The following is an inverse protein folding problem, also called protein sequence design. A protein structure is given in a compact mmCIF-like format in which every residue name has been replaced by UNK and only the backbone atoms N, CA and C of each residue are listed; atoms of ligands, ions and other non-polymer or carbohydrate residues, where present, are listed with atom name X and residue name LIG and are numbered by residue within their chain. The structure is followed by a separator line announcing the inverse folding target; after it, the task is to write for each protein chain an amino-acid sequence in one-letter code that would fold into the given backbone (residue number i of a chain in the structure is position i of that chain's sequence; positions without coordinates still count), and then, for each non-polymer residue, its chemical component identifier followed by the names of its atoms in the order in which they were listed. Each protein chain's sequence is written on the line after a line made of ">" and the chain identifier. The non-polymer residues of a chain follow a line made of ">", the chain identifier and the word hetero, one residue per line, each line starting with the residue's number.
data_IF_896707776779
#
_entry.id   IF_896707776779
#
_cell.length_a   1.000
_cell.length_b   1.000
_cell.length_c   1.000
_cell.angle_alpha   90.00
_cell.angle_beta   90.00
_cell.angle_gamma   90.00
#
_symmetry.space_group_name_H-M   'P 1'
#
loop_
_entity.id
_entity.type
_entity.pdbx_description
1 polymer ?
#
# COMPACT_ATOMS: atom_id res chain seq x y z
N UNK A 1 -10.66 4.24 -6.53
CA UNK A 1 -10.27 5.25 -7.05
C UNK A 1 -10.19 6.26 -8.26
N UNK A 2 -10.45 5.38 -9.46
CA UNK A 2 -11.31 6.12 -10.32
C UNK A 2 -12.35 7.02 -10.08
N UNK A 3 -13.52 6.18 -9.47
CA UNK A 3 -14.93 7.06 -8.93
C UNK A 3 -14.93 8.25 -8.48
N UNK A 4 -13.52 8.45 -7.50
CA UNK A 4 -13.12 9.50 -6.78
C UNK A 4 -12.44 10.51 -7.82
N UNK A 5 -11.84 10.20 -8.68
CA UNK A 5 -10.69 11.17 -9.38
C UNK A 5 -12.00 11.64 -10.29
N UNK A 6 -12.55 10.41 -10.94
CA UNK A 6 -14.16 11.41 -11.73
C UNK A 6 -14.96 12.25 -11.50
N UNK A 7 -15.06 12.52 -9.97
CA UNK A 7 -15.96 13.05 -9.28
C UNK A 7 -15.37 14.22 -9.16
N UNK A 8 -14.15 14.33 -8.63
CA UNK A 8 -13.55 15.41 -8.12
C UNK A 8 -12.75 15.98 -9.39
N UNK A 9 -12.25 15.77 -10.08
CA UNK A 9 -11.57 15.97 -11.52
C UNK A 9 -10.19 15.77 -10.99
N UNK A 10 -9.71 15.14 -10.03
CA UNK A 10 -8.53 15.14 -9.23
C UNK A 10 -8.08 13.84 -8.58
N UNK A 11 -6.74 13.14 -8.95
CA UNK A 11 -5.81 12.35 -8.72
C UNK A 11 -6.02 11.82 -7.68
N UNK A 12 -5.92 10.73 -7.17
CA UNK A 12 -6.19 10.51 -5.64
C UNK A 12 -4.72 10.33 -5.05
N UNK A 13 -4.66 10.54 -3.35
CA UNK A 13 -3.41 10.17 -2.49
C UNK A 13 -4.08 9.13 -2.02
N UNK A 14 -3.34 7.99 -1.68
CA UNK A 14 -3.03 6.82 -0.75
C UNK A 14 -2.00 7.27 0.36
N UNK A 15 -2.72 6.97 1.59
CA UNK A 15 -2.23 6.99 3.12
C UNK A 15 -2.32 5.90 3.58
N UNK A 16 -1.24 4.95 3.82
CA UNK A 16 -1.01 3.57 4.94
C UNK A 16 -0.53 4.26 5.87
N UNK A 17 -1.02 4.03 6.87
CA UNK A 17 -0.74 3.98 7.86
C UNK A 17 0.12 2.72 8.74
N UNK A 18 1.49 2.60 9.30
CA UNK A 18 1.41 1.24 9.52
C UNK A 18 1.55 -0.12 9.03
N UNK A 19 1.55 0.16 7.97
CA UNK A 19 1.03 -1.13 6.58
C UNK A 19 2.15 -2.33 7.36
N UNK A 20 3.08 -2.30 7.96
CA UNK A 20 3.32 -3.99 8.15
C UNK A 20 3.29 -4.67 9.79
N UNK A 21 2.48 -3.72 10.13
CA UNK A 21 1.91 -4.07 12.04
C UNK A 21 1.27 -5.27 11.79
N UNK A 22 1.05 -6.01 11.14
CA UNK A 22 0.26 -7.23 10.34
C UNK A 22 1.31 -8.26 10.31
N UNK A 23 2.22 -7.75 9.51
CA UNK A 23 4.12 -8.89 9.17
C UNK A 23 4.45 -9.20 10.88
N UNK A 24 4.34 -7.83 11.64
CA UNK A 24 5.12 -7.82 12.87
C UNK A 24 4.66 -9.09 13.88
N UNK A 25 2.77 -8.19 13.48
CA UNK A 25 2.46 -9.31 14.84
C UNK A 25 2.42 -10.94 14.36
N UNK A 26 2.52 -11.19 13.26
CA UNK A 26 2.36 -12.88 12.99
C UNK A 26 3.81 -13.42 13.06
N UNK A 27 5.04 -12.47 13.06
CA UNK A 27 6.76 -13.23 12.89
C UNK A 27 6.62 -14.90 13.69
N UNK A 28 5.74 -15.05 14.38
CA UNK A 28 5.73 -16.13 15.40
C UNK A 28 4.92 -17.35 14.69
N UNK A 29 3.88 -16.99 13.90
CA UNK A 29 3.08 -17.93 13.28
C UNK A 29 3.16 -17.87 11.55
N UNK A 30 4.20 -18.88 11.13
CA UNK A 30 4.27 -18.99 9.59
C UNK A 30 3.18 -19.24 8.78
N UNK A 31 1.97 -19.47 9.13
CA UNK A 31 0.90 -20.04 7.82
C UNK A 31 -0.21 -18.24 8.59
N UNK A 32 -0.10 -17.88 9.34
CA UNK A 32 -0.66 -16.53 9.37
C UNK A 32 0.03 -15.66 8.57
N UNK A 33 1.85 -15.40 8.75
CA UNK A 33 2.97 -14.35 8.22
C UNK A 33 2.76 -14.50 6.73
N UNK A 34 2.40 -15.96 6.22
CA UNK A 34 2.06 -15.96 4.56
C UNK A 34 1.06 -15.71 4.57
N UNK A 35 -0.74 -15.64 5.14
CA UNK A 35 -1.37 -15.13 4.63
C UNK A 35 -1.28 -13.40 4.40
N UNK A 36 -0.88 -13.03 5.91
CA UNK A 36 -0.80 -11.56 5.80
C UNK A 36 0.26 -10.87 4.58
N UNK A 37 1.20 -11.45 4.22
CA UNK A 37 1.63 -11.20 3.17
C UNK A 37 1.51 -11.27 1.91
N UNK A 38 0.53 -12.46 1.43
CA UNK A 38 -0.37 -12.23 0.09
C UNK A 38 -1.34 -11.29 0.32
N UNK A 39 -1.50 -11.33 1.33
CA UNK A 39 -2.69 -9.99 1.21
C UNK A 39 -2.07 -8.88 0.61
N UNK A 40 -1.37 -8.25 1.94
CA UNK A 40 -0.51 -7.28 1.12
C UNK A 40 0.58 -6.88 0.05
N UNK A 41 0.60 -8.29 -0.69
CA UNK A 41 0.80 -8.04 -2.17
C UNK A 41 -0.14 -8.18 -2.99
N UNK A 42 -1.46 -8.83 -2.50
CA UNK A 42 -2.52 -8.06 -3.36
C UNK A 42 -3.27 -6.35 -3.30
N UNK A 43 -2.76 -6.31 -2.70
CA UNK A 43 -2.98 -4.79 -1.95
C UNK A 43 -2.24 -3.76 -3.00
N UNK A 44 -1.25 -4.25 -3.00
CA UNK A 44 -0.30 -3.41 -3.74
C UNK A 44 -0.15 -4.25 -5.51
N UNK A 45 -1.18 -5.13 -5.25
CA UNK A 45 -1.30 -5.17 -7.43
C UNK A 45 -2.43 -4.26 -7.52
N UNK A 46 -3.63 -4.38 -6.58
CA UNK A 46 -4.53 -2.99 -6.61
C UNK A 46 -3.96 -1.99 -6.69
N UNK A 47 -3.38 -1.15 -6.24
CA UNK A 47 -2.48 0.08 -6.36
C UNK A 47 -2.20 0.17 -7.82
N UNK A 48 -1.38 -0.70 -8.02
CA UNK A 48 -0.52 -0.99 -9.42
C UNK A 48 -2.03 -0.71 -10.61
N UNK A 49 -2.78 -1.70 -10.64
CA UNK A 49 -4.05 -1.44 -11.39
C UNK A 49 -4.38 -0.33 -11.54
N UNK A 50 -4.41 0.51 -10.81
CA UNK A 50 -5.46 1.97 -10.99
C UNK A 50 -4.16 2.82 -10.95
N UNK A 51 -2.96 3.20 -11.15
CA UNK A 51 -2.07 3.72 -11.62
C UNK A 51 -2.72 5.16 -11.87
N UNK A 52 -3.06 5.07 -12.98
CA UNK A 52 -3.38 6.08 -14.10
C UNK A 52 -4.15 7.00 -12.76
N UNK A 53 -5.09 6.50 -12.09
CA UNK A 53 -6.01 7.76 -10.91
C UNK A 53 -4.45 8.07 -9.73
N UNK A 54 -3.80 7.90 -9.94
CA UNK A 54 -3.16 7.89 -8.60
C UNK A 54 -2.06 8.89 -8.48
N UNK A 55 -1.92 9.86 -7.90
CA UNK A 55 -1.33 11.33 -7.72
C UNK A 55 0.51 10.47 -7.06
N UNK A 56 0.71 9.53 -5.98
CA UNK A 56 1.16 9.24 -5.15
C UNK A 56 0.46 7.97 -4.32
N UNK A 57 1.30 7.23 -3.66
CA UNK A 57 0.77 6.71 -2.71
C UNK A 57 2.26 6.74 -1.86
N UNK A 58 1.74 6.51 -0.09
CA UNK A 58 2.85 6.87 0.92
C UNK A 58 2.55 5.67 2.00
N UNK A 59 3.17 4.80 2.54
CA UNK A 59 3.11 3.90 3.17
C UNK A 59 4.07 4.09 4.40
N UNK A 60 3.69 4.25 5.54
CA UNK A 60 4.11 4.09 6.69
C UNK A 60 4.95 2.70 7.67
N UNK A 61 5.76 2.84 8.31
CA UNK A 61 6.26 1.23 8.99
C UNK A 61 5.72 1.65 10.44
N UNK A 62 5.87 0.87 11.25
CA UNK A 62 5.98 0.51 12.67
C UNK A 62 6.99 0.76 13.34
N UNK A 63 8.34 0.76 12.81
CA UNK A 63 9.90 0.16 12.43
C UNK A 63 10.44 1.45 11.95
N UNK A 64 11.43 2.25 12.63
CA UNK A 64 12.49 3.46 11.89
C UNK A 64 13.04 3.25 10.69
N UNK A 65 12.91 1.96 10.47
CA UNK A 65 13.92 1.57 8.86
C UNK A 65 12.89 1.68 7.90
N UNK A 66 12.49 2.93 7.47
CA UNK A 66 11.71 3.24 6.76
C UNK A 66 12.51 3.54 5.16
N UNK A 67 12.00 1.90 4.72
CA UNK A 67 12.57 2.12 3.08
C UNK A 67 11.11 2.77 2.44
N UNK A 68 11.34 4.30 2.12
CA UNK A 68 9.95 4.59 1.46
C UNK A 68 10.44 4.52 0.20
N UNK A 69 9.38 3.24 -0.56
CA UNK A 69 9.67 3.08 -2.09
C UNK A 69 8.22 4.62 -2.00
N UNK A 70 9.06 5.39 -2.95
CA UNK A 70 8.66 6.54 -3.92
C UNK A 70 8.56 5.96 -5.38
N UNK A 71 7.52 5.29 -6.04
CA UNK A 71 7.32 5.57 -7.60
C UNK A 71 6.71 6.19 -8.12
N UNK A 72 6.89 7.10 -8.64
CA UNK A 72 6.31 7.52 -10.06
C UNK A 72 7.12 7.80 -11.18
N UNK A 73 6.94 7.06 -12.38
CA UNK A 73 7.84 7.45 -13.13
C UNK A 73 6.59 7.72 -14.52
N UNK A 74 7.05 8.40 -15.06
CA UNK A 74 5.89 9.31 -15.94
C UNK A 74 4.52 9.88 -15.70
#
# INVERSE_FOLDING_TARGET
>A
MQRAAELTGHPVVVLVDEYDKPLLQSLQDKELHQAYKETLKAFYGVLKSVDQYLKFYLLTSVTKFGQVSVFKAT
#
